data_IF_429732556086
#
_entry.id   IF_429732556086
#
_cell.length_a   1.000
_cell.length_b   1.000
_cell.length_c   1.000
_cell.angle_alpha   90.00
_cell.angle_beta   90.00
_cell.angle_gamma   90.00
#
_symmetry.space_group_name_H-M   'P 1'
#
loop_
_entity.id
_entity.type
_entity.pdbx_description
1 polymer ?
#
# COMPACT_ATOMS: atom_id res chain seq x y z
N UNK A 1 -13.72 7.53 12.23
CA UNK A 1 -14.33 7.07 10.82
C UNK A 1 -13.70 5.47 10.52
N UNK A 2 -14.45 4.42 10.38
CA UNK A 2 -13.30 2.99 10.70
C UNK A 2 -13.61 2.50 8.73
N UNK A 3 -11.96 2.79 8.59
CA UNK A 3 -11.89 2.78 7.06
C UNK A 3 -12.11 1.10 6.84
N UNK A 4 -13.10 0.60 6.08
CA UNK A 4 -13.03 -0.82 5.97
C UNK A 4 -12.67 -1.01 4.68
N UNK A 5 -11.61 -2.11 4.58
CA UNK A 5 -11.03 -3.00 3.40
C UNK A 5 -11.63 -4.11 2.83
N UNK A 6 -12.34 -4.55 2.04
CA UNK A 6 -12.86 -5.53 1.58
C UNK A 6 -11.46 -7.06 1.95
N UNK A 7 -11.96 -8.35 2.24
CA UNK A 7 -10.71 -9.44 1.99
C UNK A 7 -10.31 -9.34 0.56
N UNK A 8 -11.18 -9.09 -0.80
CA UNK A 8 -10.45 -9.25 -1.95
C UNK A 8 -9.40 -7.77 -2.22
N UNK A 9 -9.92 -6.11 -1.56
CA UNK A 9 -8.72 -5.32 -1.56
C UNK A 9 -7.36 -6.06 -1.11
N UNK A 10 -7.43 -6.59 0.33
CA UNK A 10 -6.21 -7.22 1.23
C UNK A 10 -5.60 -8.41 0.16
N UNK A 11 -6.72 -9.15 0.09
CA UNK A 11 -5.84 -10.49 -0.77
C UNK A 11 -4.84 -9.50 -2.02
N UNK A 12 -5.61 -8.59 -3.11
CA UNK A 12 -4.76 -7.77 -4.13
C UNK A 12 -3.40 -7.09 -3.34
N UNK A 13 -3.49 -6.70 -2.28
CA UNK A 13 -2.41 -5.43 -1.32
C UNK A 13 -1.01 -7.24 -1.06
N UNK A 14 -1.67 -8.33 -0.42
CA UNK A 14 -1.10 -9.46 -0.48
C UNK A 14 -0.32 -10.06 -1.90
N UNK A 15 -0.99 -10.20 -2.78
CA UNK A 15 -0.43 -10.78 -3.99
C UNK A 15 0.70 -9.50 -4.51
N UNK A 16 0.31 -8.28 -4.40
CA UNK A 16 1.28 -7.39 -4.37
C UNK A 16 2.40 -7.04 -3.91
N UNK A 17 2.44 -8.16 -2.76
CA UNK A 17 3.60 -7.75 -1.79
C UNK A 17 4.35 -8.81 -2.48
N UNK A 18 3.96 -10.39 -2.59
CA UNK A 18 4.73 -11.09 -3.26
C UNK A 18 5.49 -10.76 -4.54
N UNK A 19 4.76 -9.89 -5.44
CA UNK A 19 4.93 -9.73 -6.60
C UNK A 19 6.77 -8.66 -6.49
N UNK A 20 6.54 -7.68 -5.57
CA UNK A 20 7.46 -7.08 -5.12
C UNK A 20 8.32 -7.70 -4.12
N UNK A 21 8.06 -8.93 -3.28
CA UNK A 21 8.95 -9.72 -2.45
C UNK A 21 10.57 -9.52 -3.22
N UNK A 22 11.71 -9.07 -2.13
CA UNK A 22 13.29 -8.45 -2.31
C UNK A 22 13.85 -7.62 -3.04
N UNK A 23 12.64 -6.82 -3.98
CA UNK A 23 12.49 -5.88 -4.25
C UNK A 23 12.82 -4.50 -4.26
N UNK A 24 14.43 -4.15 -4.64
CA UNK A 24 14.74 -2.79 -4.28
C UNK A 24 15.01 -1.72 -5.21
N UNK A 25 14.92 -0.51 -4.42
CA UNK A 25 14.56 0.49 -5.97
C UNK A 25 16.26 1.51 -4.59
N UNK A 26 16.96 1.86 -5.62
CA UNK A 26 18.23 2.68 -4.57
C UNK A 26 18.72 2.09 -3.45
N UNK A 27 18.69 0.56 -3.90
CA UNK A 27 18.93 -0.16 -2.72
C UNK A 27 18.01 -0.64 -1.46
N UNK A 28 16.73 0.44 -1.47
CA UNK A 28 15.92 0.70 -0.48
C UNK A 28 14.78 -0.66 -1.27
N UNK A 29 14.25 -1.05 0.03
CA UNK A 29 13.23 -2.92 -0.15
C UNK A 29 11.99 -1.99 -0.16
N UNK A 30 11.23 -2.41 -0.92
CA UNK A 30 9.71 -2.03 -1.25
C UNK A 30 9.00 -2.75 -0.08
N UNK A 31 8.84 -1.64 0.87
CA UNK A 31 7.93 -2.21 1.88
C UNK A 31 6.57 -1.60 1.81
N UNK A 32 5.84 -1.04 1.32
CA UNK A 32 4.23 -0.22 1.00
C UNK A 32 3.32 -1.06 1.18
N UNK A 33 3.31 -1.93 0.65
CA UNK A 33 2.06 -3.01 0.55
C UNK A 33 2.12 -3.71 1.76
N UNK A 34 3.37 -3.95 2.76
CA UNK A 34 3.59 -4.51 4.29
C UNK A 34 2.96 -3.66 5.18
N UNK A 35 3.59 -2.42 5.01
CA UNK A 35 3.31 -1.14 5.66
C UNK A 35 1.58 -0.93 5.93
N UNK A 36 1.45 -0.89 4.63
CA UNK A 36 -0.51 -0.89 4.37
C UNK A 36 -1.06 -1.63 4.66
N UNK A 37 -0.56 -3.11 4.50
CA UNK A 37 -1.48 -4.33 5.32
C UNK A 37 -1.26 -4.31 6.53
N UNK A 38 -0.39 -4.01 7.74
CA UNK A 38 -0.09 -3.77 9.02
C UNK A 38 -0.74 -2.59 9.33
N UNK A 39 -1.39 -1.48 8.69
CA UNK A 39 -1.97 -0.24 9.35
C UNK A 39 -3.41 -0.69 9.09
N UNK A 40 -4.24 -1.45 8.27
CA UNK A 40 -5.18 -2.15 8.30
C UNK A 40 -5.63 -2.76 9.64
N UNK A 41 -4.62 -3.61 9.95
CA UNK A 41 -4.88 -4.78 11.01
C UNK A 41 -4.67 -3.69 12.33
N UNK A 42 -4.23 -2.46 12.24
CA UNK A 42 -4.24 -1.87 13.54
C UNK A 42 -2.59 -1.69 14.13
N UNK A 43 -2.09 -2.56 13.93
CA UNK A 43 -0.62 -2.78 13.64
C UNK A 43 0.07 -1.49 13.46
N UNK A 44 0.07 -0.41 14.14
CA UNK A 44 0.85 0.97 14.24
C UNK A 44 1.83 1.02 15.15
N UNK A 45 2.97 1.01 14.20
CA UNK A 45 4.79 0.46 14.68
C UNK A 45 5.92 1.43 14.79
N UNK A 46 5.00 1.90 12.90
CA UNK A 46 5.63 2.77 12.00
C UNK A 46 6.07 4.16 12.72
N UNK A 47 7.31 4.67 12.46
CA UNK A 47 7.56 6.40 12.33
C UNK A 47 6.29 6.66 11.12
N UNK A 48 6.24 8.35 11.74
CA UNK A 48 5.41 8.79 10.94
C UNK A 48 5.98 8.91 9.34
N UNK A 49 6.71 9.15 9.03
CA UNK A 49 8.30 9.44 7.90
C UNK A 49 8.13 8.21 6.91
N UNK A 50 7.67 6.95 7.87
CA UNK A 50 7.72 5.60 7.57
C UNK A 50 6.36 5.65 6.22
N UNK A 51 5.54 5.76 7.14
CA UNK A 51 3.84 5.90 6.56
C UNK A 51 4.44 6.33 5.76
N UNK A 52 4.22 7.37 5.81
CA UNK A 52 4.50 8.64 4.24
C UNK A 52 5.03 8.33 3.33
N UNK A 53 6.26 7.72 3.49
CA UNK A 53 7.01 6.75 2.30
C UNK A 53 6.87 6.14 1.88
N UNK A 54 5.92 4.79 2.97
CA UNK A 54 5.27 3.64 2.42
C UNK A 54 3.74 4.19 1.43
N UNK A 55 3.14 5.32 1.59
CA UNK A 55 2.59 5.78 0.34
C UNK A 55 2.77 6.02 -0.54
N UNK A 56 4.34 7.17 -0.52
CA UNK A 56 4.65 7.10 -2.22
C UNK A 56 5.15 6.23 -2.83
N UNK A 57 5.51 5.08 -2.20
CA UNK A 57 5.85 3.68 -2.73
C UNK A 57 4.98 3.37 -3.36
N UNK A 58 3.59 2.93 -2.77
CA UNK A 58 2.14 2.76 -3.38
C UNK A 58 1.98 3.20 -4.33
N UNK A 59 1.93 4.70 -4.40
CA UNK A 59 1.70 5.51 -5.44
C UNK A 59 2.53 4.86 -6.86
N UNK A 60 4.24 4.84 -7.08
CA UNK A 60 4.54 4.78 -7.58
C UNK A 60 4.48 3.36 -8.31
N UNK A 61 4.29 2.43 -7.26
CA UNK A 61 3.70 0.82 -7.47
C UNK A 61 2.54 0.89 -8.34
N UNK A 62 1.86 1.40 -7.94
CA UNK A 62 0.13 1.32 -8.66
C UNK A 62 0.48 2.24 -10.26
N UNK A 63 1.18 3.26 -10.26
CA UNK A 63 1.99 3.71 -11.84
C UNK A 63 2.62 2.83 -12.67
N UNK A 64 3.39 2.20 -11.47
CA UNK A 64 4.28 1.07 -12.67
C UNK A 64 3.77 -0.03 -13.23
N UNK A 65 2.70 -0.59 -12.27
CA UNK A 65 1.76 -1.61 -12.34
C UNK A 65 0.73 -1.35 -14.08
N UNK A 66 -0.11 0.16 -13.75
CA UNK A 66 -0.68 0.55 -15.17
C UNK A 66 -0.12 -0.07 -16.56
N UNK A 67 1.20 0.13 -16.60
CA UNK A 67 2.20 -0.07 -17.68
C UNK A 67 2.12 -1.65 -17.74
N UNK A 68 2.07 -2.28 -17.34
CA UNK A 68 2.55 -3.81 -17.34
C UNK A 68 0.94 -4.79 -17.88
N UNK A 69 0.74 -4.70 -19.19
CA UNK A 69 -0.26 -5.32 -19.73
C UNK A 69 -1.03 -6.74 -19.40
N UNK A 70 0.14 -7.64 -18.68
CA UNK A 70 -0.31 -8.72 -17.75
C UNK A 70 -1.67 -8.56 -16.30
N UNK A 71 -1.51 -7.51 -16.24
CA UNK A 71 -1.38 -6.97 -14.58
C UNK A 71 -2.58 -6.25 -14.80
N UNK A 72 -4.10 -6.72 -13.81
CA UNK A 72 -5.19 -5.53 -13.50
C UNK A 72 -4.92 -4.90 -13.01
N UNK A 73 -4.38 -3.42 -12.96
CA UNK A 73 -4.08 -2.40 -12.02
C UNK A 73 -5.28 -1.64 -11.64
N UNK A 74 -6.60 -1.70 -12.01
CA UNK A 74 -7.99 -1.20 -11.56
C UNK A 74 -8.46 -0.77 -10.06
N UNK A 75 -7.80 -2.23 -9.67
CA UNK A 75 -8.15 -2.04 -8.17
C UNK A 75 -7.48 -1.82 -7.29
N UNK A 76 -6.36 -1.56 -7.13
CA UNK A 76 -4.75 -0.81 -6.39
C UNK A 76 -5.25 0.78 -6.99
N UNK A 77 -5.66 1.15 -7.87
CA UNK A 77 -6.02 2.45 -8.52
C UNK A 77 -7.00 2.86 -7.49
N UNK A 78 -8.19 2.07 -7.33
CA UNK A 78 -9.34 2.22 -6.13
C UNK A 78 -9.03 2.35 -5.03
N UNK A 79 -7.67 1.52 -4.67
CA UNK A 79 -7.22 1.58 -3.29
C UNK A 79 -6.66 2.85 -3.34
N UNK A 80 -6.11 3.27 -3.49
CA UNK A 80 -5.25 4.28 -3.79
C UNK A 80 -6.14 5.64 -2.84
N UNK A 81 -6.59 6.21 -2.80
CA UNK A 81 -7.82 6.85 -1.89
C UNK A 81 -8.25 6.28 -0.89
N UNK A 82 -8.83 5.08 -0.76
CA UNK A 82 -8.71 4.53 0.59
C UNK A 82 -7.39 4.12 1.56
N UNK A 83 -6.36 3.94 0.80
CA UNK A 83 -4.95 4.06 1.72
C UNK A 83 -4.98 5.80 2.16
N UNK A 84 -4.92 6.52 1.40
CA UNK A 84 -4.74 8.08 1.62
C UNK A 84 -5.74 8.25 2.56
N UNK A 85 -7.01 7.83 2.69
CA UNK A 85 -7.90 8.09 3.94
C UNK A 85 -7.19 7.40 5.48
N UNK A 86 -6.68 6.25 4.94
CA UNK A 86 -6.28 5.25 6.43
C UNK A 86 -4.86 5.94 7.04
N UNK A 87 -4.16 7.12 6.16
CA UNK A 87 -3.19 7.26 6.77
C UNK A 87 -3.62 9.01 7.81
N UNK A 88 -4.58 9.58 6.88
CA UNK A 88 -4.87 10.63 7.67
C UNK A 88 -6.16 10.32 9.10
N UNK A 89 -6.32 8.83 8.92
CA UNK A 89 -6.59 8.53 9.88
C UNK A 89 -6.33 8.42 11.04
N UNK A 90 -5.12 7.78 11.15
CA UNK A 90 -4.04 7.25 11.87
C UNK A 90 -3.15 8.55 12.43
N UNK A 91 -2.82 9.55 11.37
CA UNK A 91 -1.86 10.84 12.09
C UNK A 91 -3.06 11.78 12.67
N UNK A 92 -4.25 11.73 12.89
CA UNK A 92 -5.43 13.04 13.42
C UNK A 92 -6.27 12.69 14.28
N UNK A 93 -6.10 11.36 15.04
CA UNK A 93 -6.78 10.65 16.14
C UNK A 93 -5.87 11.02 17.36
#
# INVERSE_FOLDING_TARGET
MEILFSTDEIQELKDCRELFEDMKVDDIEVTCFEIIDDLIHGNDIYQREDIVYAYEQFELAVELLKDIEWFDSSKLEILLPKVKQLLIAIHFD
#
